data_IF_796678003065
#
_entry.id   IF_796678003065
#
_cell.length_a   1.000
_cell.length_b   1.000
_cell.length_c   1.000
_cell.angle_alpha   90.00
_cell.angle_beta   90.00
_cell.angle_gamma   90.00
#
_symmetry.space_group_name_H-M   'P 1'
#
loop_
_entity.id
_entity.type
_entity.pdbx_description
1 polymer ?
#
# COMPACT_ATOMS: atom_id res chain seq x y z
N UNK A 1 26.12 -4.50 -20.61
CA UNK A 1 26.72 -2.84 -21.50
C UNK A 1 25.20 -2.66 -19.92
N UNK A 2 25.32 -1.68 -19.06
CA UNK A 2 23.99 -1.20 -18.61
C UNK A 2 23.46 -0.06 -19.59
N UNK A 3 22.21 -0.20 -20.14
CA UNK A 3 21.49 0.20 -21.46
C UNK A 3 21.28 2.26 -20.22
N UNK A 4 22.22 2.62 -20.50
CA UNK A 4 22.07 4.25 -19.88
C UNK A 4 22.50 4.97 -21.27
N UNK A 5 20.98 6.08 -20.69
CA UNK A 5 20.68 6.97 -22.30
C UNK A 5 21.61 7.39 -22.55
N UNK A 6 22.44 7.79 -24.07
CA UNK A 6 23.21 8.47 -24.13
C UNK A 6 23.19 9.93 -23.77
N UNK A 7 23.87 10.77 -23.30
CA UNK A 7 24.18 11.96 -23.07
C UNK A 7 24.67 12.66 -23.80
N UNK A 8 24.94 13.45 -25.22
CA UNK A 8 25.83 14.29 -25.37
C UNK A 8 25.73 15.65 -24.95
N UNK A 9 27.32 16.50 -25.08
CA UNK A 9 27.78 17.46 -24.89
C UNK A 9 27.40 18.51 -26.01
N UNK A 10 27.59 19.75 -25.37
CA UNK A 10 27.19 20.73 -26.58
C UNK A 10 28.27 20.86 -27.60
N UNK A 11 29.63 20.34 -26.90
CA UNK A 11 30.87 20.08 -27.97
C UNK A 11 30.68 19.07 -28.66
N UNK A 12 30.14 17.84 -28.34
CA UNK A 12 29.01 17.01 -29.56
C UNK A 12 28.88 16.85 -30.42
N UNK A 13 27.60 17.93 -30.25
CA UNK A 13 26.66 18.38 -31.02
C UNK A 13 27.18 19.38 -31.88
N UNK A 14 28.16 20.13 -31.57
CA UNK A 14 29.05 21.38 -32.48
C UNK A 14 29.52 20.52 -33.41
N UNK A 15 30.57 19.38 -32.94
CA UNK A 15 31.68 19.49 -34.03
C UNK A 15 30.77 18.13 -35.40
N UNK A 16 29.87 17.56 -34.58
CA UNK A 16 28.34 16.81 -35.64
C UNK A 16 27.74 18.19 -36.44
N UNK A 17 27.76 18.92 -36.55
CA UNK A 17 27.01 20.24 -36.82
C UNK A 17 28.40 20.56 -37.76
N UNK A 18 29.12 20.94 -37.44
CA UNK A 18 30.83 21.03 -38.06
C UNK A 18 30.88 20.02 -39.33
N UNK A 19 30.80 18.89 -38.89
CA UNK A 19 30.86 17.78 -40.02
C UNK A 19 29.63 17.68 -41.08
N UNK A 20 28.47 17.70 -40.64
CA UNK A 20 27.41 17.93 -42.11
C UNK A 20 27.23 19.16 -42.53
N UNK A 21 28.17 20.22 -42.67
CA UNK A 21 28.59 21.96 -43.50
C UNK A 21 29.31 21.08 -44.44
N UNK A 22 29.23 21.86 -45.75
CA UNK A 22 29.77 21.16 -47.00
C UNK A 22 31.41 21.84 -46.75
N UNK A 23 32.13 21.04 -47.27
CA UNK A 23 33.85 21.49 -47.67
C UNK A 23 34.38 22.71 -48.70
N UNK A 24 34.90 23.35 -47.51
CA UNK A 24 35.55 24.44 -49.24
C UNK A 24 35.65 26.16 -47.97
N UNK A 25 36.29 26.46 -49.02
CA UNK A 25 36.55 28.70 -47.87
C UNK A 25 35.80 28.80 -47.53
N UNK A 26 34.78 29.22 -48.27
CA UNK A 26 33.49 29.58 -47.38
C UNK A 26 32.81 28.92 -46.28
N UNK A 27 33.38 27.94 -45.66
CA UNK A 27 33.41 26.93 -44.36
C UNK A 27 34.27 26.89 -43.69
N UNK A 28 34.94 28.00 -42.76
CA UNK A 28 36.00 28.07 -42.04
C UNK A 28 36.33 26.75 -40.89
N UNK A 29 35.80 25.64 -40.66
CA UNK A 29 35.33 24.56 -39.75
C UNK A 29 36.47 24.00 -38.69
N UNK A 30 37.28 24.90 -39.01
CA UNK A 30 38.76 23.57 -38.02
C UNK A 30 39.33 24.97 -37.58
N UNK A 31 39.05 26.50 -37.40
CA UNK A 31 39.56 27.35 -37.33
C UNK A 31 38.82 27.81 -35.83
N UNK A 32 38.75 27.78 -34.33
CA UNK A 32 38.20 28.40 -33.43
C UNK A 32 37.92 30.09 -33.20
N UNK A 33 38.69 30.51 -33.77
CA UNK A 33 38.65 32.17 -33.91
C UNK A 33 37.75 32.43 -35.10
N UNK A 34 36.92 31.20 -35.91
CA UNK A 34 36.34 31.44 -36.90
C UNK A 34 34.80 32.03 -36.55
N UNK A 35 34.13 33.16 -37.09
CA UNK A 35 33.02 33.48 -36.82
C UNK A 35 31.78 32.29 -36.74
N UNK A 36 31.55 31.21 -37.88
CA UNK A 36 31.56 30.56 -37.94
C UNK A 36 30.90 29.48 -36.92
N UNK A 37 32.64 29.42 -36.33
CA UNK A 37 32.91 28.49 -35.57
C UNK A 37 32.12 28.51 -34.32
N UNK A 38 32.36 29.90 -33.74
CA UNK A 38 31.86 30.51 -32.86
C UNK A 38 30.51 30.38 -32.59
N UNK A 39 29.74 30.53 -33.79
CA UNK A 39 28.27 30.55 -33.83
C UNK A 39 28.23 29.17 -33.64
N UNK A 40 28.59 28.22 -34.37
CA UNK A 40 27.84 27.18 -34.17
C UNK A 40 28.01 26.20 -32.84
N UNK A 41 29.39 26.54 -32.25
CA UNK A 41 29.24 26.79 -30.73
C UNK A 41 28.33 27.03 -30.13
N UNK A 42 27.90 28.67 -29.59
CA UNK A 42 26.99 29.26 -29.29
C UNK A 42 25.28 28.60 -29.61
N UNK A 43 25.28 28.11 -30.49
CA UNK A 43 23.92 27.85 -31.14
C UNK A 43 24.24 26.07 -30.90
N UNK A 44 24.87 25.53 -30.55
CA UNK A 44 25.25 24.25 -30.08
C UNK A 44 25.53 23.37 -28.74
N UNK A 45 25.57 24.44 -27.89
CA UNK A 45 25.33 24.41 -26.34
C UNK A 45 24.52 24.49 -25.67
N UNK A 46 23.06 24.83 -26.06
CA UNK A 46 22.13 24.53 -25.70
C UNK A 46 21.66 23.44 -25.76
N UNK A 47 22.04 22.27 -26.82
CA UNK A 47 21.63 21.16 -27.16
C UNK A 47 22.16 20.34 -26.34
N UNK A 48 23.29 20.65 -25.62
CA UNK A 48 24.12 19.79 -24.94
C UNK A 48 22.67 19.64 -23.40
N UNK A 49 22.56 20.79 -22.58
CA UNK A 49 21.45 21.09 -21.55
C UNK A 49 19.82 19.81 -22.17
N UNK A 50 19.47 20.42 -23.73
CA UNK A 50 18.69 19.81 -23.87
C UNK A 50 18.81 18.29 -23.42
N UNK A 51 19.53 17.87 -24.20
CA UNK A 51 20.12 16.17 -24.21
C UNK A 51 19.92 15.63 -23.02
N UNK A 52 20.53 16.06 -22.42
CA UNK A 52 21.06 15.84 -20.82
C UNK A 52 19.90 15.54 -20.27
N UNK A 53 18.41 16.77 -20.34
CA UNK A 53 17.27 17.07 -19.68
C UNK A 53 16.12 15.79 -20.45
N UNK A 54 16.20 15.15 -21.96
CA UNK A 54 15.83 14.35 -21.91
C UNK A 54 16.14 12.92 -21.73
N UNK A 55 17.61 12.81 -21.44
CA UNK A 55 17.87 11.58 -20.52
C UNK A 55 17.70 11.68 -18.90
N UNK A 56 17.30 12.51 -18.16
CA UNK A 56 16.97 12.87 -16.93
C UNK A 56 15.37 12.62 -17.04
N UNK A 57 14.58 13.12 -18.12
CA UNK A 57 13.37 12.81 -18.17
C UNK A 57 13.07 11.33 -18.35
N UNK A 58 14.05 10.80 -19.47
CA UNK A 58 13.48 9.13 -19.49
C UNK A 58 14.39 8.08 -18.42
N UNK A 59 15.27 8.90 -17.46
CA UNK A 59 15.86 7.72 -16.46
C UNK A 59 15.28 8.08 -15.29
N UNK A 60 15.24 8.65 -14.91
CA UNK A 60 14.87 9.18 -13.32
C UNK A 60 12.73 9.65 -13.51
N UNK A 61 12.52 10.43 -14.20
CA UNK A 61 11.04 11.25 -14.23
C UNK A 61 10.13 9.95 -14.75
N UNK A 62 10.38 8.89 -15.85
CA UNK A 62 9.51 8.06 -16.23
C UNK A 62 9.21 6.91 -15.40
N UNK A 63 10.02 7.08 -14.10
CA UNK A 63 10.16 5.98 -13.31
C UNK A 63 9.54 6.23 -12.07
N UNK A 64 8.40 5.83 -11.44
CA UNK A 64 7.37 6.68 -10.41
C UNK A 64 8.23 6.07 -9.01
N UNK A 65 9.04 4.99 -8.89
CA UNK A 65 10.43 5.19 -7.75
C UNK A 65 11.53 5.68 -7.73
N UNK A 66 11.85 6.75 -8.26
CA UNK A 66 12.83 8.06 -8.56
C UNK A 66 12.61 9.13 -8.85
N UNK A 67 10.87 9.39 -9.67
CA UNK A 67 10.49 10.61 -10.25
C UNK A 67 10.73 12.07 -9.41
N UNK A 68 10.85 13.16 -9.62
CA UNK A 68 11.04 13.72 -8.47
C UNK A 68 10.29 15.22 -9.10
N UNK A 69 10.88 15.87 -10.16
CA UNK A 69 9.99 16.46 -10.90
C UNK A 69 8.41 16.69 -11.28
N UNK A 70 8.54 15.37 -11.89
CA UNK A 70 6.89 14.54 -12.17
C UNK A 70 5.97 14.16 -11.19
N UNK A 71 6.62 13.85 -10.05
CA UNK A 71 5.77 12.91 -9.21
C UNK A 71 4.53 13.94 -8.54
N UNK A 72 4.59 15.03 -8.61
CA UNK A 72 2.94 16.03 -8.91
C UNK A 72 1.96 15.20 -9.64
N UNK A 73 2.51 15.19 -11.08
CA UNK A 73 1.56 14.07 -12.15
C UNK A 73 1.09 13.30 -12.20
N UNK A 74 2.17 13.01 -11.75
CA UNK A 74 2.41 11.20 -11.16
C UNK A 74 0.93 10.44 -9.79
N UNK A 75 0.74 11.75 -9.33
CA UNK A 75 0.18 11.68 -8.02
C UNK A 75 -1.18 11.76 -8.91
N UNK A 76 -1.52 12.64 -9.06
CA UNK A 76 -2.83 13.41 -10.18
C UNK A 76 -3.45 12.18 -10.72
N UNK A 77 -2.50 11.38 -11.76
CA UNK A 77 -3.28 10.31 -12.75
C UNK A 77 -3.42 9.30 -11.60
N UNK A 78 -3.03 8.95 -10.54
CA UNK A 78 -2.69 7.61 -9.61
C UNK A 78 -4.31 8.69 -8.59
N UNK A 79 -4.69 8.87 -8.71
CA UNK A 79 -5.48 10.05 -7.62
C UNK A 79 -5.18 10.05 -6.20
N UNK A 80 -3.66 10.43 -6.06
CA UNK A 80 -2.83 10.80 -4.57
C UNK A 80 -2.90 11.99 -4.21
N UNK A 81 -2.70 12.80 -3.24
CA UNK A 81 -2.64 11.80 -1.84
C UNK A 81 -4.18 11.28 -2.11
N UNK A 82 -4.58 9.77 -1.35
CA UNK A 82 -5.78 9.40 -1.28
C UNK A 82 -6.21 10.22 -0.17
N UNK A 83 -7.72 10.22 0.05
CA UNK A 83 -8.66 10.97 0.75
C UNK A 83 -8.65 10.52 1.92
N UNK A 84 -8.38 9.07 2.29
CA UNK A 84 -9.03 8.45 3.43
C UNK A 84 -7.29 8.40 3.99
N UNK A 85 -6.34 8.79 3.84
CA UNK A 85 -5.27 9.20 5.21
C UNK A 85 -4.87 10.21 4.75
N UNK A 86 -3.55 10.67 5.93
CA UNK A 86 -3.43 12.55 6.01
C UNK A 86 -2.09 12.02 4.54
N UNK A 87 -1.61 12.92 3.51
CA UNK A 87 -0.75 12.73 2.36
C UNK A 87 0.88 12.60 3.03
N UNK A 88 1.59 11.83 2.92
CA UNK A 88 2.87 11.46 3.24
C UNK A 88 3.65 13.10 3.21
N UNK A 89 4.19 13.23 4.15
CA UNK A 89 4.74 14.76 4.04
C UNK A 89 6.43 14.51 3.15
N UNK A 90 7.18 13.32 3.24
CA UNK A 90 8.16 13.35 2.39
C UNK A 90 8.16 12.55 1.18
N UNK A 91 9.27 12.96 0.14
CA UNK A 91 9.03 12.76 -1.46
C UNK A 91 9.16 10.86 -1.19
N UNK A 92 10.24 10.27 -0.16
CA UNK A 92 10.20 8.89 -0.78
C UNK A 92 9.29 8.46 0.20
N UNK A 93 8.47 8.73 0.76
CA UNK A 93 7.26 8.17 1.18
C UNK A 93 6.15 8.22 0.22
N UNK A 94 5.90 9.51 -0.50
CA UNK A 94 5.31 9.64 -1.24
C UNK A 94 5.48 8.68 -3.46
N UNK A 95 6.38 8.51 -3.12
CA UNK A 95 7.19 7.68 -4.21
C UNK A 95 6.70 5.84 -3.80
N UNK A 96 7.25 5.90 -2.83
CA UNK A 96 6.49 4.09 -2.41
C UNK A 96 5.25 4.29 -2.64
N UNK A 97 4.32 5.37 -1.81
CA UNK A 97 2.60 5.19 -2.25
C UNK A 97 2.13 5.09 -3.49
N UNK A 98 2.50 6.00 -4.15
CA UNK A 98 2.73 6.06 -5.70
C UNK A 98 3.21 4.71 -6.26
N UNK A 99 4.22 4.03 -6.11
CA UNK A 99 4.48 2.55 -6.32
C UNK A 99 3.71 1.85 -5.97
N UNK A 100 3.42 1.55 -4.87
CA UNK A 100 1.90 0.44 -3.75
C UNK A 100 0.87 0.97 -4.28
N UNK A 101 0.48 1.96 -5.52
CA UNK A 101 -1.13 1.95 -5.81
C UNK A 101 -1.05 1.75 -7.13
N UNK A 102 0.27 1.92 -8.11
CA UNK A 102 0.79 1.57 -9.17
C UNK A 102 0.74 0.10 -9.21
N UNK A 103 1.26 -0.99 -8.73
CA UNK A 103 1.64 -2.25 -8.46
C UNK A 103 0.30 -3.27 -8.02
N UNK A 104 -0.75 -2.56 -6.51
CA UNK A 104 -1.29 -3.02 -5.91
C UNK A 104 -2.69 -3.78 -6.99
N UNK A 105 -2.58 -5.20 -6.94
CA UNK A 105 -3.57 -6.09 -7.43
C UNK A 105 -4.86 -6.09 -6.63
N UNK A 106 -5.72 -5.94 -7.22
CA UNK A 106 -6.55 -5.49 -6.29
C UNK A 106 -7.08 -6.75 -6.09
N UNK A 107 -7.83 -7.58 -4.87
CA UNK A 107 -8.44 -8.67 -4.32
C UNK A 107 -9.17 -8.67 -3.96
N UNK A 108 -10.20 -9.77 -3.69
CA UNK A 108 -11.39 -10.09 -2.67
C UNK A 108 -11.50 -10.98 -1.71
N UNK A 109 -10.12 -10.99 -1.49
CA UNK A 109 -10.02 -12.42 0.08
C UNK A 109 -9.65 -11.75 0.59
N UNK A 110 -10.25 -12.06 1.75
CA UNK A 110 -9.51 -11.56 3.82
C UNK A 110 -8.04 -11.25 3.52
N UNK A 111 -7.56 -11.48 3.46
CA UNK A 111 -5.94 -11.94 3.79
C UNK A 111 -5.38 -10.62 3.04
N UNK A 112 -5.99 -10.12 1.70
CA UNK A 112 -5.43 -9.10 0.99
C UNK A 112 -5.39 -7.75 1.90
N UNK A 113 -7.28 -7.86 2.67
CA UNK A 113 -7.77 -6.55 3.71
C UNK A 113 -6.40 -6.59 4.66
N UNK A 114 -5.97 -8.08 5.19
CA UNK A 114 -5.46 -8.35 6.34
C UNK A 114 -4.04 -7.24 6.16
N UNK A 115 -3.26 -7.66 4.87
CA UNK A 115 -2.17 -7.14 4.27
C UNK A 115 -2.14 -5.57 4.17
N UNK A 116 -3.17 -4.98 3.22
CA UNK A 116 -3.39 -3.64 3.15
C UNK A 116 -3.43 -2.61 4.62
N UNK A 117 -3.92 -3.68 5.54
CA UNK A 117 -3.98 -2.73 7.10
C UNK A 117 -3.39 -2.98 7.43
N UNK A 118 -1.94 -4.15 7.28
CA UNK A 118 -0.69 -4.37 7.55
C UNK A 118 0.29 -2.92 7.29
N UNK A 119 -0.03 -3.04 5.98
CA UNK A 119 0.99 -1.90 5.06
C UNK A 119 0.98 -0.36 6.03
N UNK A 120 -0.69 -0.11 5.95
CA UNK A 120 -0.55 1.16 6.80
C UNK A 120 -0.46 1.16 8.46
N UNK A 121 -0.11 0.11 8.95
CA UNK A 121 0.67 -0.05 10.08
C UNK A 121 -0.41 -0.65 10.72
N UNK A 122 -1.35 -1.23 10.83
CA UNK A 122 -2.74 -1.37 11.31
C UNK A 122 -2.45 -3.40 11.84
N UNK A 123 -2.81 -3.77 12.84
CA UNK A 123 -2.75 -5.23 13.50
C UNK A 123 -4.90 -5.63 13.39
N UNK A 124 -4.99 -6.11 12.40
CA UNK A 124 -6.17 -6.59 12.32
C UNK A 124 -7.23 -8.38 12.05
N UNK A 125 -8.37 -8.55 12.24
CA UNK A 125 -8.18 -9.79 11.87
C UNK A 125 -9.62 -9.61 11.35
N UNK A 126 -10.35 -10.20 10.60
CA UNK A 126 -11.62 -10.29 10.07
C UNK A 126 -12.52 -11.18 9.82
N UNK A 127 -13.89 -11.20 10.67
CA UNK A 127 -14.89 -12.60 11.21
C UNK A 127 -15.63 -11.89 9.51
N UNK A 128 -15.58 -13.16 9.12
CA UNK A 128 -17.35 -13.20 7.76
C UNK A 128 -18.05 -13.91 8.22
N UNK A 129 -19.11 -14.06 7.95
CA UNK A 129 -19.99 -15.24 8.25
C UNK A 129 -20.79 -15.74 7.39
N UNK A 130 -20.97 -17.24 7.31
CA UNK A 130 -22.55 -17.90 6.56
C UNK A 130 -23.63 -18.32 7.15
N UNK A 131 -24.56 -18.75 6.84
CA UNK A 131 -26.07 -18.94 7.50
C UNK A 131 -25.49 -20.34 7.27
N UNK A 132 -26.35 -21.48 8.27
CA UNK A 132 -26.53 -22.74 8.01
C UNK A 132 -27.43 -22.93 7.04
N UNK A 133 -27.00 -23.64 5.90
CA UNK A 133 -27.66 -24.67 5.14
C UNK A 133 -27.98 -26.15 4.73
N UNK A 134 -29.47 -25.89 5.17
CA UNK A 134 -29.59 -27.21 4.97
C UNK A 134 -29.38 -28.55 4.10
N UNK A 135 -28.78 -29.09 4.10
CA UNK A 135 -27.55 -30.10 2.56
C UNK A 135 -26.66 -29.53 2.35
N UNK A 136 -26.41 -28.49 2.66
CA UNK A 136 -24.52 -28.53 2.81
C UNK A 136 -24.06 -28.61 3.82
N UNK A 137 -24.95 -28.09 5.17
CA UNK A 137 -24.60 -28.24 6.75
C UNK A 137 -25.45 -29.34 7.14
N UNK A 138 -24.90 -30.02 8.01
CA UNK A 138 -25.27 -31.17 9.32
C UNK A 138 -25.54 -30.92 11.10
N UNK A 139 -26.48 -31.06 11.88
CA UNK A 139 -26.56 -30.96 13.03
C UNK A 139 -25.01 -31.94 13.50
N UNK A 140 -24.37 -31.58 13.88
CA UNK A 140 -22.74 -32.19 14.75
C UNK A 140 -21.68 -31.96 14.00
N UNK A 141 -21.90 -31.62 12.74
CA UNK A 141 -20.69 -31.04 11.89
C UNK A 141 -19.99 -30.82 13.16
N UNK A 142 -18.31 -31.58 12.88
CA UNK A 142 -17.33 -31.57 14.11
C UNK A 142 -16.08 -30.51 12.61
N UNK A 143 -16.49 -30.43 11.81
CA UNK A 143 -16.07 -28.85 10.74
C UNK A 143 -15.27 -28.37 11.54
N UNK A 144 -16.20 -27.89 12.99
CA UNK A 144 -15.11 -26.76 13.53
C UNK A 144 -14.37 -27.11 14.66
N UNK A 145 -13.77 -28.88 15.05
CA UNK A 145 -12.99 -29.26 15.90
C UNK A 145 -11.99 -29.80 15.46
N UNK A 146 -10.49 -29.27 15.69
CA UNK A 146 -9.38 -29.49 15.20
C UNK A 146 -9.21 -31.20 16.11
N UNK A 147 -8.79 -32.02 15.71
CA UNK A 147 -7.88 -33.40 16.56
C UNK A 147 -6.35 -32.91 16.80
N UNK A 148 -6.07 -31.57 16.83
CA UNK A 148 -4.98 -31.39 17.13
C UNK A 148 -3.52 -32.18 16.21
N UNK A 149 -4.05 -32.76 14.96
CA UNK A 149 -3.16 -33.25 14.17
C UNK A 149 -2.90 -32.50 12.63
N UNK A 150 -1.94 -32.50 12.23
CA UNK A 150 -1.42 -31.78 10.93
C UNK A 150 -2.55 -31.91 9.80
N UNK A 151 -3.18 -30.99 9.14
CA UNK A 151 -4.04 -31.13 7.98
C UNK A 151 -3.92 -32.08 6.88
N UNK A 152 -2.79 -33.16 6.71
CA UNK A 152 -2.56 -33.95 6.18
C UNK A 152 -3.09 -35.65 6.49
N UNK A 153 -3.27 -35.76 7.64
CA UNK A 153 -3.42 -37.10 8.76
C UNK A 153 -4.71 -36.67 9.25
N UNK A 154 -5.26 -35.67 9.51
CA UNK A 154 -7.01 -35.70 9.85
C UNK A 154 -7.71 -36.78 9.60
N UNK A 155 -8.22 -37.69 10.34
CA UNK A 155 -9.59 -38.50 9.59
C UNK A 155 -10.95 -37.75 9.19
N UNK A 156 -10.81 -36.47 9.57
CA UNK A 156 -11.90 -35.31 9.57
C UNK A 156 -11.72 -34.89 8.04
N UNK A 157 -10.46 -35.16 7.04
CA UNK A 157 -10.04 -34.79 5.73
C UNK A 157 -11.27 -34.68 4.72
N UNK A 158 -12.11 -33.79 4.63
CA UNK A 158 -13.11 -33.85 3.43
C UNK A 158 -12.65 -32.51 2.30
N UNK A 159 -12.37 -33.30 1.03
CA UNK A 159 -11.83 -32.63 0.01
C UNK A 159 -13.25 -31.86 -0.24
N UNK A 160 -13.18 -30.57 -0.95
CA UNK A 160 -11.79 -29.69 -1.05
C UNK A 160 -11.23 -28.52 -0.24
N UNK A 161 -10.06 -28.38 0.55
CA UNK A 161 -9.47 -27.38 0.67
C UNK A 161 -9.66 -26.28 1.86
N UNK A 162 -10.59 -26.94 2.82
CA UNK A 162 -10.80 -25.73 4.32
C UNK A 162 -9.88 -26.40 5.64
N UNK A 163 -8.48 -25.71 5.44
CA UNK A 163 -7.72 -26.40 6.73
C UNK A 163 -8.55 -25.75 7.84
N UNK A 164 -8.72 -26.91 8.84
CA UNK A 164 -9.25 -26.05 10.66
C UNK A 164 -7.87 -25.79 11.30
N UNK A 165 -8.15 -24.10 11.16
CA UNK A 165 -7.13 -23.81 12.13
C UNK A 165 -7.55 -22.38 12.78
N UNK A 166 -6.77 -21.96 13.77
CA UNK A 166 -7.24 -20.91 14.56
C UNK A 166 -6.70 -19.81 13.77
N UNK A 167 -6.66 -18.61 14.51
CA UNK A 167 -6.88 -17.15 14.20
C UNK A 167 -5.21 -17.16 13.37
N UNK A 168 -4.56 -17.70 14.14
CA UNK A 168 -2.62 -17.80 14.07
C UNK A 168 -2.50 -18.67 12.54
N UNK A 169 -3.33 -19.65 12.29
CA UNK A 169 -2.39 -20.32 11.48
C UNK A 169 -2.45 -22.04 11.50
N UNK A 170 -2.36 -22.14 12.83
CA UNK A 170 -2.06 -23.64 13.75
C UNK A 170 -3.48 -23.95 13.92
N UNK A 171 -3.07 -25.44 13.66
CA UNK A 171 -4.23 -26.38 13.75
C UNK A 171 -4.75 -26.34 15.02
N UNK A 172 -6.23 -26.47 14.75
CA UNK A 172 -7.22 -26.11 16.35
C UNK A 172 -7.18 -27.85 17.01
N UNK A 173 -6.71 -27.11 18.14
CA UNK A 173 -6.69 -28.64 19.51
C UNK A 173 -7.87 -29.39 19.58
N UNK A 174 -7.75 -30.57 19.94
CA UNK A 174 -9.03 -31.53 20.42
C UNK A 174 -9.80 -30.48 21.39
N UNK A 175 -11.30 -30.39 20.94
CA UNK A 175 -12.66 -29.59 21.28
C UNK A 175 -12.03 -28.41 21.56
N UNK A 176 -11.06 -27.34 20.52
CA UNK A 176 -11.12 -26.27 20.20
C UNK A 176 -12.02 -25.79 19.30
N UNK A 177 -12.68 -24.69 18.80
CA UNK A 177 -13.60 -24.45 18.09
C UNK A 177 -12.63 -23.49 17.18
N UNK A 178 -12.72 -24.35 15.67
CA UNK A 178 -12.08 -23.30 14.49
C UNK A 178 -12.77 -21.95 14.79
N UNK A 179 -11.56 -20.73 13.85
CA UNK A 179 -12.43 -19.71 13.80
C UNK A 179 -12.90 -19.39 12.63
N UNK A 180 -13.40 -20.89 11.73
CA UNK A 180 -13.87 -21.50 10.14
C UNK A 180 -14.70 -22.41 10.35
N UNK A 181 -15.63 -22.50 9.67
CA UNK A 181 -16.53 -21.15 9.24
C UNK A 181 -17.11 -21.00 10.35
N UNK A 182 -17.58 -19.79 11.12
CA UNK A 182 -18.42 -19.26 12.06
C UNK A 182 -19.74 -19.55 11.69
N UNK A 183 -20.52 -20.81 11.89
CA UNK A 183 -21.60 -20.82 11.64
C UNK A 183 -22.77 -19.79 12.73
N UNK A 184 -23.32 -18.81 12.35
CA UNK A 184 -24.60 -18.16 12.73
C UNK A 184 -25.80 -19.10 12.16
N UNK A 185 -26.49 -19.55 13.30
CA UNK A 185 -27.64 -19.30 13.53
C UNK A 185 -28.26 -17.95 13.01
N UNK A 186 -28.86 -17.37 12.14
CA UNK A 186 -28.91 -16.16 11.53
C UNK A 186 -29.66 -15.85 10.03
N UNK A 187 -30.38 -14.85 10.15
CA UNK A 187 -30.77 -14.59 8.48
C UNK A 187 -29.79 -14.84 7.38
N UNK A 188 -30.37 -14.70 6.55
CA UNK A 188 -29.65 -15.15 5.20
C UNK A 188 -28.57 -13.80 4.81
N UNK A 189 -28.96 -12.76 5.20
CA UNK A 189 -28.41 -11.20 5.26
C UNK A 189 -27.23 -12.00 5.86
N UNK A 190 -26.76 -12.48 7.03
CA UNK A 190 -25.66 -12.58 7.96
C UNK A 190 -24.44 -12.56 7.01
N UNK A 191 -24.53 -13.49 5.61
CA UNK A 191 -23.12 -13.70 4.82
C UNK A 191 -22.83 -11.93 4.36
N UNK A 192 -23.78 -11.41 4.45
CA UNK A 192 -23.00 -10.31 3.89
C UNK A 192 -22.38 -8.89 4.57
N UNK A 193 -22.08 -9.24 5.79
CA UNK A 193 -21.46 -8.41 6.94
C UNK A 193 -19.98 -9.29 7.51
N UNK A 194 -19.33 -8.56 7.41
CA UNK A 194 -18.22 -8.73 7.57
C UNK A 194 -17.63 -7.88 8.93
N UNK A 195 -16.98 -8.25 10.34
CA UNK A 195 -16.32 -7.76 11.58
C UNK A 195 -15.33 -7.70 11.52
N UNK A 196 -14.61 -6.60 11.70
CA UNK A 196 -12.95 -6.51 11.35
C UNK A 196 -13.04 -6.03 12.56
N UNK A 197 -11.49 -6.97 13.68
CA UNK A 197 -11.16 -6.76 14.98
C UNK A 197 -10.06 -5.86 14.65
N UNK A 198 -10.20 -4.98 15.08
CA UNK A 198 -9.12 -4.30 15.04
C UNK A 198 -8.01 -4.06 16.21
N UNK A 199 -7.05 -4.77 16.76
CA UNK A 199 -6.11 -5.20 17.93
C UNK A 199 -5.72 -4.10 18.52
N UNK A 200 -4.58 -3.31 17.62
CA UNK A 200 -3.85 -2.18 18.25
C UNK A 200 -4.21 -0.71 17.71
N UNK A 201 -4.56 0.09 18.65
CA UNK A 201 -4.68 1.34 18.48
C UNK A 201 -4.61 2.79 19.13
N UNK A 202 -4.56 3.62 19.30
CA UNK A 202 -4.09 4.63 20.36
C UNK A 202 -5.26 4.84 21.26
N UNK A 203 -4.17 4.73 22.64
CA UNK A 203 -5.29 4.77 23.99
C UNK A 203 -4.84 6.07 24.69
N UNK A 204 -5.93 6.83 24.71
CA UNK A 204 -5.14 7.74 25.62
C UNK A 204 -6.14 7.76 26.76
N UNK A 205 -5.34 7.68 27.59
CA UNK A 205 -5.79 7.88 29.52
C UNK A 205 -6.54 9.05 29.90
N UNK A 206 -7.06 9.15 30.84
CA UNK A 206 -7.06 10.51 31.60
C UNK A 206 -6.35 10.58 32.47
N UNK A 207 -5.90 11.99 32.23
CA UNK A 207 -4.24 12.14 33.39
C UNK A 207 -4.83 13.56 34.50
N UNK A 208 -4.60 13.66 35.35
CA UNK A 208 -4.77 14.63 36.17
C UNK A 208 -3.60 15.38 36.46
N UNK A 209 -3.52 16.71 36.18
CA UNK A 209 -2.32 18.05 36.10
C UNK A 209 -2.18 18.71 35.40
N UNK A 210 -1.42 19.97 35.30
CA UNK A 210 -1.63 21.39 34.24
C UNK A 210 -1.68 20.40 32.65
N UNK A 211 -2.79 20.40 32.16
CA UNK A 211 -2.68 20.00 30.53
C UNK A 211 -3.54 18.29 31.18
N UNK A 212 -3.65 18.30 31.63
CA UNK A 212 -4.76 16.82 31.90
C UNK A 212 -6.24 16.78 31.55
N UNK A 213 -7.06 15.88 31.94
CA UNK A 213 -8.86 15.82 31.35
C UNK A 213 -8.87 16.59 32.35
N UNK A 214 -10.46 17.12 32.42
CA UNK A 214 -11.37 17.82 33.36
C UNK A 214 -12.53 16.70 33.78
N UNK A 215 -12.30 16.32 35.33
CA UNK A 215 -13.47 15.19 35.54
C UNK A 215 -14.83 15.90 35.43
N UNK A 216 -15.28 15.08 34.84
CA UNK A 216 -16.98 15.14 34.94
C UNK A 216 -17.28 15.76 33.58
N UNK A 217 -16.08 15.75 32.68
CA UNK A 217 -16.20 16.19 31.17
C UNK A 217 -15.29 15.28 30.08
N UNK A 218 -14.33 15.33 30.70
CA UNK A 218 -13.63 14.16 29.81
C UNK A 218 -13.21 12.40 30.23
N UNK A 219 -13.73 12.12 29.39
CA UNK A 219 -13.66 10.26 29.66
C UNK A 219 -12.60 9.53 30.11
N UNK A 220 -12.70 8.79 30.88
CA UNK A 220 -11.41 8.02 31.63
C UNK A 220 -10.32 7.16 30.68
N UNK A 221 -11.27 6.94 29.68
CA UNK A 221 -9.99 6.25 28.38
C UNK A 221 -10.96 6.71 26.91
N UNK A 222 -10.03 7.82 26.31
CA UNK A 222 -10.66 7.80 24.82
C UNK A 222 -9.74 6.65 23.64
N UNK A 223 -10.57 5.94 23.26
CA UNK A 223 -9.66 4.93 22.47
C UNK A 223 -10.11 6.19 20.50
N UNK A 224 -8.99 6.02 20.13
CA UNK A 224 -8.86 6.28 18.94
C UNK A 224 -9.37 5.79 17.43
N UNK A 225 -10.28 6.36 17.08
CA UNK A 225 -10.71 5.02 16.00
C UNK A 225 -9.58 5.46 14.87
N UNK A 226 -9.39 4.28 13.94
CA UNK A 226 -8.77 3.82 13.02
C UNK A 226 -9.49 5.16 11.58
N UNK A 227 -9.92 6.00 11.90
CA UNK A 227 -10.37 6.28 10.74
C UNK A 227 -10.06 6.53 9.08
N UNK A 228 -8.42 6.24 8.92
CA UNK A 228 -8.05 6.08 7.85
C UNK A 228 -7.96 4.61 7.33
N UNK A 229 -8.09 3.21 8.33
CA UNK A 229 -8.33 1.96 7.60
C UNK A 229 -9.81 1.94 7.76
N UNK A 230 -11.01 2.77 9.03
CA UNK A 230 -12.08 2.33 8.17
C UNK A 230 -12.39 3.03 6.59
N UNK A 231 -12.16 4.01 6.35
CA UNK A 231 -12.19 5.06 5.24
C UNK A 231 -11.78 4.04 4.23
N UNK A 232 -10.47 3.07 3.67
CA UNK A 232 -9.91 2.68 3.10
C UNK A 232 -10.68 1.12 3.13
N UNK A 233 -11.22 0.69 3.80
CA UNK A 233 -12.10 -0.82 3.81
C UNK A 233 -13.28 -0.37 3.55
N UNK A 234 -13.96 0.93 3.92
CA UNK A 234 -15.24 0.69 3.99
C UNK A 234 -15.78 1.36 2.12
N UNK A 235 -14.10 2.09 1.15
CA UNK A 235 -13.90 2.64 -0.21
C UNK A 235 -13.95 1.08 -1.03
N UNK A 236 -12.85 0.29 -0.57
CA UNK A 236 -12.64 -1.02 -0.66
C UNK A 236 -13.71 -2.17 -0.77
N UNK A 237 -14.28 -2.08 -0.22
CA UNK A 237 -15.23 -3.78 0.41
C UNK A 237 -15.73 -4.02 -1.26
N UNK A 238 -16.32 -5.14 -1.10
CA UNK A 238 -17.47 -5.55 -1.86
C UNK A 238 -18.43 -4.81 -1.91
N UNK A 239 -19.21 -4.65 -3.10
CA UNK A 239 -20.33 -3.84 -3.13
C UNK A 239 -21.46 -3.96 -1.88
N UNK A 240 -21.39 -5.09 -2.15
CA UNK A 240 -22.92 -6.07 -1.27
C UNK A 240 -22.15 -6.53 0.17
N UNK A 241 -21.08 -5.99 1.03
CA UNK A 241 -20.41 -6.42 1.96
C UNK A 241 -20.91 -5.61 2.82
N UNK A 242 -21.03 -5.41 4.21
CA UNK A 242 -21.40 -4.67 5.38
C UNK A 242 -20.08 -4.82 6.23
N UNK A 243 -19.34 -3.59 6.67
CA UNK A 243 -18.08 -3.68 7.72
C UNK A 243 -18.80 -3.34 9.02
N UNK A 244 -19.02 -4.35 10.41
CA UNK A 244 -18.48 -3.96 11.29
C UNK A 244 -17.25 -3.45 11.85
N UNK A 245 -17.26 -2.19 12.56
CA UNK A 245 -15.51 -2.35 13.01
C UNK A 245 -16.06 -2.72 14.52
N UNK A 246 -14.75 -3.16 14.95
CA UNK A 246 -14.87 -3.89 16.48
C UNK A 246 -13.43 -3.49 17.06
N UNK A 247 -13.73 -2.69 18.21
CA UNK A 247 -12.37 -2.14 18.83
C UNK A 247 -12.21 -3.07 20.13
N UNK A 248 -13.27 -3.87 20.47
CA UNK A 248 -12.78 -5.12 21.46
C UNK A 248 -11.69 -5.85 21.43
N UNK A 249 -11.41 -6.10 22.56
CA UNK A 249 -10.01 -6.78 22.61
C UNK A 249 -8.79 -6.02 22.02
N UNK A 250 -8.34 -4.92 22.13
CA UNK A 250 -7.33 -3.99 21.97
C UNK A 250 -6.27 -4.81 23.57
N UNK A 251 -4.94 -5.24 22.80
CA UNK A 251 -4.01 -5.31 23.56
C UNK A 251 -3.01 -4.17 24.08
N UNK A 252 -2.84 -3.60 24.96
CA UNK A 252 -2.29 -2.59 25.25
C UNK A 252 -0.68 -3.24 25.40
N UNK A 253 0.51 -2.68 24.61
CA UNK A 253 1.76 -3.23 24.19
C UNK A 253 2.37 -2.43 25.79
N UNK A 254 1.72 -1.62 26.40
CA UNK A 254 1.80 -1.39 27.69
C UNK A 254 0.81 -0.76 28.37
N UNK A 255 0.11 -0.81 29.68
CA UNK A 255 -0.88 0.60 29.89
C UNK A 255 -0.62 1.90 29.85
N UNK A 256 0.92 1.92 30.32
CA UNK A 256 1.33 2.99 30.39
C UNK A 256 2.61 3.71 29.39
N UNK A 257 2.54 2.95 27.83
CA UNK A 257 3.63 3.11 26.66
C UNK A 257 2.56 4.52 26.44
N UNK A 258 3.84 5.41 26.73
CA UNK A 258 2.80 6.96 26.38
C UNK A 258 3.46 8.03 27.67
N UNK A 259 3.49 7.47 28.51
CA UNK A 259 4.77 8.28 29.32
C UNK A 259 6.12 8.83 29.20
N UNK A 260 6.23 9.75 28.88
CA UNK A 260 7.27 10.13 29.36
C UNK A 260 8.20 10.31 30.90
#
# INVERSE_FOLDING_TARGET
>A
MSDRHLRRSGDDYRDAFLELLPQGQAWPKHTMDSVLWQVCDGLCDYWGFVDSRAADLLEQESAPRITQELLPDWERNWGLPDPCYSAPQTIGERQRALVMRMTLLGAQSRQFYIDVAAEIGYSITISEYRPFMVGLDRCGDNRVYGDGSVPMFSPTWFWPYAPIVNPNGEPVGDGELSEWPNYGLGPPENRFYWTVHVHKTSLTWFRVGAGGGQTGIDPHLRIGHAEDLECILQRWKPAHTEIIFDYSGLTPDDPMAGTP
#
